data_IF_816373311513
#
_entry.id   IF_816373311513
#
_cell.length_a   1.000
_cell.length_b   1.000
_cell.length_c   1.000
_cell.angle_alpha   90.00
_cell.angle_beta   90.00
_cell.angle_gamma   90.00
#
_symmetry.space_group_name_H-M   'P 1'
#
loop_
_entity.id
_entity.type
_entity.pdbx_description
1 polymer ?
#
# COMPACT_ATOMS: atom_id res chain seq x y z
N UNK A 1 -5.12 18.65 35.31
CA UNK A 1 -4.86 17.58 35.10
C UNK A 1 -5.87 17.07 33.97
N UNK A 2 -5.52 16.94 32.94
CA UNK A 2 -5.61 15.28 32.68
C UNK A 2 -7.45 15.25 32.42
N UNK A 3 -7.61 14.85 31.48
CA UNK A 3 -6.97 14.35 29.72
C UNK A 3 -7.88 15.32 28.41
N UNK A 4 -7.05 14.77 27.93
CA UNK A 4 -7.15 14.98 26.23
C UNK A 4 -8.37 13.94 26.00
N UNK A 5 -9.29 14.15 25.78
CA UNK A 5 -10.25 12.90 24.90
C UNK A 5 -9.89 13.20 23.62
N UNK A 6 -8.55 12.57 23.23
CA UNK A 6 -8.63 12.71 21.53
C UNK A 6 -9.40 12.15 21.04
N UNK A 7 -10.56 12.78 20.55
CA UNK A 7 -11.52 12.02 19.84
C UNK A 7 -10.95 11.16 18.78
N UNK A 8 -10.80 10.22 18.74
CA UNK A 8 -9.96 9.34 17.83
C UNK A 8 -11.28 9.61 16.62
N UNK A 9 -10.32 10.45 15.53
CA UNK A 9 -11.48 11.16 14.43
C UNK A 9 -11.32 9.37 13.65
N UNK A 10 -12.30 8.73 13.91
CA UNK A 10 -12.95 7.96 12.64
C UNK A 10 -12.44 8.62 11.29
N UNK A 11 -10.75 8.35 11.27
CA UNK A 11 -10.45 8.83 9.54
C UNK A 11 -11.47 7.70 8.84
N UNK A 12 -12.64 7.96 7.73
CA UNK A 12 -13.32 8.10 6.81
C UNK A 12 -12.49 7.94 6.09
N UNK A 13 -11.83 6.60 5.65
CA UNK A 13 -10.89 6.64 4.61
C UNK A 13 -11.42 7.49 3.02
N UNK A 14 -10.62 7.91 2.52
CA UNK A 14 -11.12 8.52 1.51
C UNK A 14 -11.26 7.59 0.50
N UNK A 15 -12.47 7.51 -0.55
CA UNK A 15 -12.44 6.23 -1.32
C UNK A 15 -11.58 5.60 -2.15
N UNK A 16 -10.68 6.44 -2.66
CA UNK A 16 -9.31 6.30 -3.58
C UNK A 16 -8.60 5.14 -2.25
N UNK A 17 -8.53 5.14 -0.99
CA UNK A 17 -7.87 4.72 -0.32
C UNK A 17 -8.27 2.88 -0.11
N UNK A 18 -9.04 2.47 -1.04
CA UNK A 18 -9.45 1.51 -1.14
C UNK A 18 -9.17 0.78 -2.65
N UNK A 19 -8.75 1.47 -3.43
CA UNK A 19 -8.59 1.06 -4.52
C UNK A 19 -6.83 0.51 -4.27
N UNK A 20 -6.19 -0.82 -5.10
CA UNK A 20 -5.46 -1.45 -4.74
C UNK A 20 -4.37 -0.71 -5.30
N UNK A 21 -4.71 -0.50 -6.29
CA UNK A 21 -3.61 0.81 -7.56
C UNK A 21 -3.12 1.56 -7.01
N UNK A 22 -3.37 2.65 -6.28
CA UNK A 22 -3.89 3.42 -5.87
C UNK A 22 -3.06 3.41 -4.75
N UNK A 23 -3.27 2.39 -3.73
CA UNK A 23 -2.56 2.60 -2.44
C UNK A 23 -0.93 1.55 -2.90
N UNK A 24 -1.05 0.73 -4.10
CA UNK A 24 0.27 0.31 -4.15
C UNK A 24 1.24 1.69 -4.79
N UNK A 25 0.81 2.70 -5.75
CA UNK A 25 1.36 4.06 -6.06
C UNK A 25 1.78 4.55 -4.79
N UNK A 26 1.39 4.80 -3.70
CA UNK A 26 1.00 5.62 -2.72
C UNK A 26 2.68 4.98 -1.96
N UNK A 27 2.12 4.07 -1.81
CA UNK A 27 3.47 3.10 -0.87
C UNK A 27 4.41 3.24 -1.53
N UNK A 28 4.21 2.85 -3.16
CA UNK A 28 5.54 3.45 -3.86
C UNK A 28 6.31 4.79 -3.97
N UNK A 29 5.33 5.74 -4.06
CA UNK A 29 6.18 6.88 -3.41
C UNK A 29 6.85 7.14 -2.06
N UNK A 30 5.90 6.66 -1.01
CA UNK A 30 6.50 7.20 -0.37
C UNK A 30 7.88 5.92 0.47
N UNK A 31 8.03 5.04 -0.42
CA UNK A 31 9.25 4.33 -0.36
C UNK A 31 10.23 5.44 -0.91
N UNK A 32 10.35 5.66 -2.03
CA UNK A 32 10.48 6.29 -2.96
C UNK A 32 11.41 7.62 -2.25
N UNK A 33 10.43 8.28 -1.96
CA UNK A 33 10.67 9.63 -1.52
C UNK A 33 11.48 9.50 0.31
N UNK A 34 11.24 8.06 0.64
CA UNK A 34 12.70 7.83 1.51
C UNK A 34 13.83 7.24 1.43
N UNK A 35 14.02 7.15 0.29
CA UNK A 35 15.69 6.45 -0.72
C UNK A 35 15.59 4.90 -0.34
N UNK A 36 14.40 4.27 -0.30
CA UNK A 36 14.20 3.01 -0.28
C UNK A 36 14.13 2.39 -1.31
N UNK A 37 14.23 1.50 -2.50
CA UNK A 37 14.28 0.69 -3.62
C UNK A 37 12.44 0.16 -3.23
N UNK A 38 11.91 0.85 -4.37
CA UNK A 38 10.40 0.63 -3.88
C UNK A 38 9.71 -1.18 -4.54
N UNK A 39 10.28 -1.15 -5.40
CA UNK A 39 10.35 -3.03 -5.72
C UNK A 39 10.47 -3.10 -4.92
N UNK A 40 11.79 -3.90 -4.12
CA UNK A 40 12.01 -4.98 -3.46
C UNK A 40 11.03 -4.89 -2.02
N UNK A 41 11.47 -3.87 -2.11
CA UNK A 41 10.16 -3.37 -0.39
C UNK A 41 8.57 -3.91 -0.83
N UNK A 42 8.06 -3.39 -1.79
CA UNK A 42 6.43 -3.96 -2.23
C UNK A 42 6.83 -5.77 -2.18
N UNK A 43 7.58 -6.31 -3.19
CA UNK A 43 7.76 -7.50 -3.23
C UNK A 43 8.48 -7.91 -1.83
N UNK A 44 9.14 -7.88 -0.92
CA UNK A 44 9.31 -8.71 0.68
C UNK A 44 8.01 -8.40 1.11
N UNK A 45 7.11 -7.16 1.36
CA UNK A 45 6.11 -7.35 1.53
C UNK A 45 4.58 -8.45 1.63
N UNK A 46 4.57 -8.33 0.17
CA UNK A 46 3.79 -9.71 -0.53
C UNK A 46 3.81 -10.58 -0.15
N UNK A 47 5.61 -11.29 -0.42
CA UNK A 47 5.68 -12.58 0.21
C UNK A 47 6.24 -13.09 1.65
N UNK A 48 6.36 -11.76 2.57
CA UNK A 48 6.35 -12.10 3.84
C UNK A 48 5.18 -11.82 4.79
N UNK A 49 4.93 -10.77 4.57
CA UNK A 49 3.48 -10.33 5.15
C UNK A 49 3.49 -9.21 6.58
N UNK A 50 5.39 -8.94 6.37
CA UNK A 50 5.96 -8.33 6.80
C UNK A 50 5.67 -7.03 6.90
N UNK A 51 5.19 -6.33 7.90
CA UNK A 51 5.20 -4.59 7.21
C UNK A 51 5.80 -3.76 7.41
N UNK A 52 7.48 -4.29 8.41
CA UNK A 52 8.92 -3.13 8.29
C UNK A 52 9.02 -3.28 7.08
N UNK A 53 8.73 -3.73 6.31
CA UNK A 53 9.37 -3.44 4.47
C UNK A 53 8.86 -2.09 4.08
N UNK A 54 7.42 -1.92 4.83
CA UNK A 54 6.68 -0.48 4.41
C UNK A 54 7.24 0.72 5.53
N UNK A 55 8.00 1.13 4.35
CA UNK A 55 7.84 3.22 5.19
C UNK A 55 6.69 3.32 6.12
N UNK A 56 6.90 3.91 7.39
CA UNK A 56 5.82 4.95 8.16
C UNK A 56 5.46 6.04 7.66
N UNK A 57 6.65 6.24 6.43
CA UNK A 57 6.35 7.52 5.81
C UNK A 57 4.81 8.05 5.10
N UNK A 58 4.15 9.39 5.36
CA UNK A 58 2.73 9.41 4.91
C UNK A 58 1.43 8.37 5.24
N UNK A 59 2.13 7.65 5.80
CA UNK A 59 0.96 6.50 6.69
C UNK A 59 1.30 5.41 5.56
N UNK A 60 2.36 5.65 4.63
CA UNK A 60 2.23 4.20 3.23
C UNK A 60 2.19 2.40 4.39
N UNK A 61 2.84 2.49 5.11
CA UNK A 61 2.80 1.24 6.19
C UNK A 61 1.23 0.84 6.63
N UNK A 62 0.48 2.03 6.79
CA UNK A 62 -0.60 1.81 7.68
C UNK A 62 -2.19 1.79 6.63
N UNK A 63 -1.27 2.47 5.55
CA UNK A 63 -2.40 2.01 3.99
C UNK A 63 -2.43 0.88 3.19
N UNK A 64 -1.38 0.58 3.49
CA UNK A 64 -0.87 -0.92 2.85
C UNK A 64 -1.94 -1.79 3.47
N UNK A 65 -1.38 -1.67 4.73
CA UNK A 65 -2.30 -2.77 5.92
C UNK A 65 -3.68 -2.80 5.68
N UNK A 66 -4.31 -2.01 5.62
CA UNK A 66 -5.99 -2.02 4.92
C UNK A 66 -6.36 -3.12 3.94
N UNK A 67 -5.47 -3.47 3.21
CA UNK A 67 -5.77 -4.36 1.81
C UNK A 67 -5.54 -5.71 2.50
N UNK A 68 -5.80 -6.90 1.57
CA UNK A 68 -4.98 -8.23 1.98
C UNK A 68 -4.32 -8.21 1.15
N UNK A 69 -3.82 -9.28 1.26
CA UNK A 69 -1.80 -9.23 0.23
C UNK A 69 -2.88 -9.68 -1.08
N UNK A 70 -3.81 -11.02 -1.73
CA UNK A 70 -4.07 -11.59 -2.03
C UNK A 70 -4.67 -10.41 -3.39
N UNK A 71 -5.52 -9.52 -2.36
CA UNK A 71 -6.24 -8.33 -3.22
C UNK A 71 -5.15 -7.89 -3.78
N UNK A 72 -4.38 -7.35 -3.43
CA UNK A 72 -3.21 -6.24 -3.69
C UNK A 72 -2.40 -7.16 -5.12
N UNK A 73 -2.09 -8.61 -4.70
CA UNK A 73 -1.67 -9.28 -6.26
C UNK A 73 -2.24 -9.88 -6.92
N UNK A 74 -3.68 -10.40 -6.60
CA UNK A 74 -4.87 -9.87 -8.00
C UNK A 74 -5.04 -9.13 -8.98
N UNK A 75 -4.65 -7.80 -8.35
CA UNK A 75 -4.84 -6.57 -8.90
C UNK A 75 -3.56 -6.65 -9.57
N UNK A 76 -2.25 -6.72 -9.58
CA UNK A 76 -1.10 -6.71 -10.03
C UNK A 76 -0.87 -7.48 -11.19
N UNK A 77 -1.21 -8.89 -11.06
CA UNK A 77 -1.72 -9.70 -12.06
C UNK A 77 -2.46 -9.31 -13.41
N UNK A 78 -3.36 -8.72 -12.73
CA UNK A 78 -4.79 -8.62 -13.69
C UNK A 78 -3.97 -6.78 -14.51
N UNK A 79 -3.41 -6.32 -14.37
CA UNK A 79 -2.69 -5.10 -14.62
C UNK A 79 -1.55 -5.33 -15.44
N UNK A 80 -0.84 -6.34 -14.94
CA UNK A 80 0.02 -6.79 -15.73
C UNK A 80 -0.57 -7.67 -17.31
N UNK A 81 -1.43 -8.39 -17.71
CA UNK A 81 -1.77 -9.42 -18.32
C UNK A 81 -2.70 -8.37 -19.18
N UNK A 82 -3.40 -7.21 -18.20
CA UNK A 82 -4.21 -5.82 -19.20
C UNK A 82 -2.96 -4.93 -20.14
N UNK A 83 -1.96 -4.69 -19.83
CA UNK A 83 -0.67 -4.38 -20.68
C UNK A 83 0.46 -5.13 -20.90
N UNK A 84 0.03 -6.69 -21.21
CA UNK A 84 0.80 -7.34 -22.28
C UNK A 84 -0.33 -7.72 -23.34
N UNK A 85 -0.08 -7.05 -24.16
CA UNK A 85 -0.76 -7.95 -25.72
C UNK A 85 -0.35 -9.10 -25.69
N UNK A 86 -1.42 -9.86 -25.77
CA UNK A 86 -1.61 -11.51 -25.78
C UNK A 86 -0.97 -11.57 -27.14
N UNK A 87 -0.20 -12.06 -27.49
CA UNK A 87 0.13 -11.94 -29.60
C UNK A 87 -1.19 -13.40 -29.65
N UNK A 88 -1.51 -13.07 -30.75
CA UNK A 88 -2.64 -13.84 -31.33
C UNK A 88 -1.88 -14.67 -32.79
#
# INVERSE_FOLDING_TARGET
MADNLERTLMWRGRPEDRDPGDILRRVYDALKEKGYNPVDQIVGYLLSGDPTYITSHNGARNLIRRVERDVLLEELVRAYLERTPVAR
#
